data_IF_252299663344
#
_entry.id   IF_252299663344
#
_cell.length_a   1.000
_cell.length_b   1.000
_cell.length_c   1.000
_cell.angle_alpha   90.00
_cell.angle_beta   90.00
_cell.angle_gamma   90.00
#
_symmetry.space_group_name_H-M   'P 1'
#
loop_
_entity.id
_entity.type
_entity.pdbx_description
1 polymer ?
#
# COMPACT_ATOMS: atom_id res chain seq x y z
N UNK A 1 -2.93 -2.21 11.89
CA UNK A 1 -2.71 -3.08 11.02
C UNK A 1 -3.22 -3.83 12.12
N UNK A 2 -4.16 -5.16 11.75
CA UNK A 2 -3.48 -6.45 12.80
C UNK A 2 -2.31 -7.07 12.17
N UNK A 3 -1.71 -7.52 13.45
CA UNK A 3 -0.28 -8.04 13.51
C UNK A 3 -0.15 -9.43 12.49
N UNK A 4 -0.99 -9.92 11.83
CA UNK A 4 -1.31 -11.04 11.06
C UNK A 4 -1.06 -10.83 9.43
N UNK A 5 -1.16 -9.38 8.90
CA UNK A 5 -1.36 -9.01 7.80
C UNK A 5 -0.03 -9.01 6.84
N UNK A 6 1.23 -8.65 8.18
CA UNK A 6 2.52 -8.56 7.47
C UNK A 6 2.91 -9.59 7.28
N UNK A 7 2.98 -10.79 7.83
CA UNK A 7 3.59 -12.09 7.42
C UNK A 7 2.85 -12.37 6.23
N UNK A 8 1.67 -12.19 5.92
CA UNK A 8 0.70 -13.03 4.93
C UNK A 8 0.87 -11.39 3.45
N UNK A 9 1.05 -10.71 3.96
CA UNK A 9 1.80 -9.74 2.60
C UNK A 9 3.50 -10.19 1.94
N UNK A 10 4.33 -10.58 3.21
CA UNK A 10 5.53 -11.34 2.46
C UNK A 10 5.20 -12.40 2.01
N UNK A 11 4.26 -13.15 2.26
CA UNK A 11 3.96 -15.05 1.63
C UNK A 11 3.08 -14.31 0.61
N UNK A 12 2.81 -13.52 -0.09
CA UNK A 12 2.48 -13.25 -1.42
C UNK A 12 3.63 -12.42 -2.31
N UNK A 13 4.19 -11.42 -2.07
CA UNK A 13 5.07 -10.85 -3.35
C UNK A 13 6.78 -10.99 -2.17
N UNK A 14 7.17 -12.11 -1.53
CA UNK A 14 8.04 -11.81 -0.77
C UNK A 14 8.38 -10.48 -0.24
N UNK A 15 9.80 -10.87 1.04
CA UNK A 15 9.91 -9.58 1.96
C UNK A 15 10.72 -8.36 1.20
N UNK A 16 11.25 -8.02 0.08
CA UNK A 16 12.09 -7.28 -0.22
C UNK A 16 10.75 -6.33 -0.63
N UNK A 17 9.59 -6.99 -0.97
CA UNK A 17 8.72 -5.95 -1.87
C UNK A 17 7.66 -5.62 -0.82
N UNK A 18 7.36 -5.80 0.65
CA UNK A 18 7.07 -4.90 1.22
C UNK A 18 7.84 -4.08 1.95
N UNK A 19 7.65 -2.51 1.79
CA UNK A 19 8.34 -1.66 2.63
C UNK A 19 7.29 -0.85 3.50
N UNK A 20 7.97 -1.16 5.10
CA UNK A 20 7.38 -0.13 6.35
C UNK A 20 8.46 0.64 6.46
N UNK A 21 9.42 1.01 6.07
CA UNK A 21 9.93 2.44 6.20
C UNK A 21 9.88 3.42 6.50
N UNK A 22 10.15 4.39 7.16
CA UNK A 22 9.72 5.85 7.05
C UNK A 22 9.47 6.37 5.87
N UNK A 23 10.69 6.72 5.04
CA UNK A 23 10.57 6.77 3.62
C UNK A 23 10.21 6.57 2.92
N UNK A 24 10.08 5.30 2.56
CA UNK A 24 8.97 4.48 1.45
C UNK A 24 7.57 4.79 1.46
N UNK A 25 7.17 4.56 3.14
CA UNK A 25 5.53 5.22 3.79
C UNK A 25 5.14 6.40 2.98
N UNK A 26 6.48 7.62 3.58
CA UNK A 26 5.71 9.01 2.71
C UNK A 26 6.19 8.86 1.46
N UNK A 27 7.19 8.59 0.80
CA UNK A 27 7.33 8.57 -0.87
C UNK A 27 6.23 8.01 -1.46
N UNK A 28 5.50 6.74 -1.12
CA UNK A 28 4.82 6.36 -2.01
C UNK A 28 3.30 6.59 -1.04
N UNK A 29 2.89 6.53 -0.52
CA UNK A 29 1.84 6.99 0.58
C UNK A 29 1.38 8.65 0.16
N UNK A 30 1.95 9.45 -1.17
CA UNK A 30 1.62 10.74 -1.28
C UNK A 30 1.21 10.41 -2.97
N UNK A 31 0.46 10.96 -3.44
CA UNK A 31 0.60 11.79 -4.83
C UNK A 31 1.50 13.46 -4.73
N UNK A 32 0.82 13.77 -5.77
CA UNK A 32 1.42 15.90 -6.22
C UNK A 32 0.39 16.47 -5.31
N UNK A 33 -0.50 15.89 -4.47
CA UNK A 33 -1.33 16.65 -3.96
C UNK A 33 -0.90 17.41 -2.58
N UNK A 34 -1.15 18.41 -2.31
CA UNK A 34 -0.32 18.84 -0.85
C UNK A 34 -1.54 19.31 0.67
N UNK A 35 -2.96 18.38 0.12
CA UNK A 35 -3.76 19.13 1.00
C UNK A 35 -3.68 18.06 2.43
N UNK A 36 -3.10 16.26 2.06
CA UNK A 36 -3.03 15.29 3.25
C UNK A 36 -1.76 15.11 3.55
N UNK A 37 -1.62 14.37 4.52
CA UNK A 37 -0.38 13.82 5.20
C UNK A 37 -0.44 12.03 4.34
N UNK A 38 0.86 11.50 4.68
CA UNK A 38 0.50 10.04 4.28
C UNK A 38 0.33 9.34 5.87
N UNK A 39 -0.65 8.47 5.92
CA UNK A 39 -0.27 7.85 6.57
C UNK A 39 -0.80 6.46 6.29
N UNK A 40 0.23 5.47 5.26
CA UNK A 40 -0.16 3.99 5.25
C UNK A 40 0.73 3.20 6.19
N UNK A 41 0.24 2.07 6.21
CA UNK A 41 0.70 1.14 7.30
C UNK A 41 2.06 -0.10 7.02
N UNK A 42 1.91 -0.15 5.34
CA UNK A 42 2.75 -0.35 4.84
C UNK A 42 2.63 -0.40 3.02
N UNK A 43 3.89 -0.38 2.21
CA UNK A 43 3.66 -0.28 0.74
C UNK A 43 3.93 -1.52 0.06
N UNK A 44 3.35 -2.25 -0.64
CA UNK A 44 3.47 -3.34 -1.56
C UNK A 44 3.51 -3.39 -2.84
N UNK A 45 4.95 -4.18 -3.48
CA UNK A 45 5.31 -3.89 -4.97
C UNK A 45 5.26 -5.14 -5.69
N UNK A 46 3.88 -5.81 -5.82
CA UNK A 46 3.32 -6.78 -6.61
C UNK A 46 4.13 -6.69 -8.24
N UNK A 47 5.03 -8.16 -8.24
CA UNK A 47 5.69 -8.14 -9.61
C UNK A 47 4.90 -9.00 -10.94
N UNK A 48 3.71 -9.33 -10.47
CA UNK A 48 2.70 -10.23 -11.17
C UNK A 48 1.07 -10.00 -10.85
N UNK A 49 0.07 -10.26 -11.98
CA UNK A 49 -1.06 -10.29 -11.74
C UNK A 49 -1.55 -11.11 -10.64
N UNK A 50 -1.07 -12.40 -10.39
CA UNK A 50 -1.59 -12.87 -9.62
C UNK A 50 -1.26 -12.57 -8.03
N UNK A 51 0.31 -12.44 -8.01
CA UNK A 51 0.34 -11.39 -6.45
C UNK A 51 -1.09 -10.27 -6.32
N UNK A 52 -1.18 -9.47 -7.24
CA UNK A 52 -2.13 -8.22 -7.28
C UNK A 52 -3.45 -8.42 -6.68
N UNK A 53 -3.74 -9.88 -7.87
CA UNK A 53 -4.75 -10.69 -7.47
C UNK A 53 -5.49 -11.14 -6.03
N UNK A 54 -4.18 -11.32 -5.14
CA UNK A 54 -3.99 -12.15 -4.03
C UNK A 54 -4.08 -11.08 -2.53
N UNK A 55 -3.60 -10.40 -3.47
CA UNK A 55 -3.39 -8.77 -2.50
C UNK A 55 -4.97 -8.04 -2.21
N UNK A 56 -5.82 -8.09 -3.30
CA UNK A 56 -6.80 -7.42 -3.30
C UNK A 56 -7.78 -8.59 -2.31
N UNK A 57 -7.53 -9.82 -2.36
CA UNK A 57 -8.52 -10.69 -1.92
C UNK A 57 -8.32 -10.90 -0.39
N UNK A 58 -7.09 -10.69 -0.22
CA UNK A 58 -6.78 -10.69 1.48
C UNK A 58 -7.07 -9.54 1.96
N UNK A 59 -7.10 -7.97 1.89
CA UNK A 59 -7.76 -6.93 1.83
C UNK A 59 -9.31 -7.09 1.61
N UNK A 60 -9.74 -7.53 1.01
CA UNK A 60 -11.43 -7.74 0.83
C UNK A 60 -11.43 -8.85 2.28
N UNK A 61 -10.56 -9.76 2.46
CA UNK A 61 -10.85 -10.65 3.94
C UNK A 61 -10.73 -10.05 5.17
N UNK A 62 -9.89 -9.23 4.91
CA UNK A 62 -9.57 -8.45 6.52
C UNK A 62 -9.98 -7.40 6.37
N UNK A 63 -10.72 -6.97 5.93
CA UNK A 63 -11.39 -5.43 5.73
C UNK A 63 -10.48 -4.24 5.69
N UNK A 64 -9.50 -4.20 4.97
CA UNK A 64 -8.07 -3.26 5.07
C UNK A 64 -8.43 -2.42 3.56
N UNK A 65 -8.55 -1.36 3.78
CA UNK A 65 -8.46 -0.30 2.56
C UNK A 65 -6.77 -0.89 1.99
N UNK A 66 -7.38 0.04 0.54
CA UNK A 66 -6.04 -0.24 -0.44
C UNK A 66 -6.06 0.70 -1.01
N UNK A 67 -4.68 1.68 -1.65
CA UNK A 67 -4.61 2.93 -2.23
C UNK A 67 -4.23 2.22 -3.65
N UNK A 68 -4.35 1.82 -4.56
CA UNK A 68 -3.52 1.71 -5.93
C UNK A 68 -2.68 2.83 -6.18
N UNK A 69 -1.76 2.45 -6.74
CA UNK A 69 -0.32 3.64 -6.66
C UNK A 69 0.02 3.55 -7.72
N UNK A 70 0.47 4.18 -8.89
CA UNK A 70 0.74 4.41 -10.23
C UNK A 70 2.04 5.21 -10.20
N UNK A 71 2.24 6.35 -11.60
CA UNK A 71 2.81 7.08 -11.48
C UNK A 71 3.12 8.33 -10.37
N UNK A 72 1.86 8.67 -9.78
CA UNK A 72 1.95 9.08 -8.29
C UNK A 72 2.09 11.04 -8.94
N UNK A 73 1.18 11.14 -10.01
CA UNK A 73 1.08 12.55 -10.92
C UNK A 73 -0.18 13.33 -10.32
N UNK A 74 -0.65 12.43 -9.81
CA UNK A 74 -2.42 13.36 -10.03
C UNK A 74 -2.26 14.77 -8.67
N UNK A 75 -3.36 15.21 -8.90
CA UNK A 75 -3.38 16.45 -8.09
C UNK A 75 -4.41 16.10 -7.11
N UNK A 76 -5.69 15.29 -7.59
CA UNK A 76 -6.65 15.26 -6.91
C UNK A 76 -7.34 14.08 -5.41
N UNK A 77 -5.43 13.54 -5.29
CA UNK A 77 -5.48 13.19 -3.56
C UNK A 77 -5.61 11.82 -4.64
N UNK A 78 -6.15 10.92 -5.47
CA UNK A 78 -6.39 9.31 -6.10
C UNK A 78 -5.42 8.33 -5.45
N UNK A 79 -4.25 8.90 -5.62
CA UNK A 79 -3.13 7.61 -4.92
C UNK A 79 -2.52 8.29 -3.73
N UNK A 80 -2.84 8.70 -2.63
CA UNK A 80 -2.70 9.53 -1.33
C UNK A 80 -3.65 8.43 -0.75
N UNK A 81 -2.61 7.33 0.39
CA UNK A 81 -3.07 6.66 1.51
C UNK A 81 -2.74 7.16 3.08
N UNK A 82 -3.46 7.52 3.13
CA UNK A 82 -4.10 8.91 4.57
C UNK A 82 -4.76 8.31 5.94
N UNK A 83 -4.70 6.95 6.06
CA UNK A 83 -5.86 6.38 6.80
C UNK A 83 -5.62 4.81 7.10
N UNK A 84 -3.99 4.81 7.29
CA UNK A 84 -4.28 3.47 7.43
C UNK A 84 -4.09 2.25 6.73
N UNK A 85 -4.61 2.45 5.28
CA UNK A 85 -4.37 1.46 4.27
C UNK A 85 -2.86 0.68 4.08
#
# INVERSE_FOLDING_TARGET
MDKNILPQLHAIVGETRVLTDADSLQSYGLDRTTVWTAAPCAVVLPGSIEEVQALVRLANSADLAIVPSGGRTGLSGGAVAKSGE
#
